data_IF_036471361600
#
_entry.id   IF_036471361600
#
_cell.length_a   1.000
_cell.length_b   1.000
_cell.length_c   1.000
_cell.angle_alpha   90.00
_cell.angle_beta   90.00
_cell.angle_gamma   90.00
#
_symmetry.space_group_name_H-M   'P 1'
#
loop_
_entity.id
_entity.type
_entity.pdbx_description
1 polymer ?
#
# COMPACT_ATOMS: atom_id res chain seq x y z
N UNK A 1 4.11 -30.16 -16.39
CA UNK A 1 5.57 -29.89 -15.41
C UNK A 1 6.52 -29.59 -16.20
N UNK A 2 7.53 -30.08 -16.89
CA UNK A 2 8.59 -30.09 -17.95
C UNK A 2 7.63 -29.29 -19.02
N UNK A 3 7.15 -29.66 -20.23
CA UNK A 3 6.28 -28.98 -21.39
C UNK A 3 5.23 -27.58 -20.51
N UNK A 4 5.99 -27.41 -19.62
CA UNK A 4 5.20 -26.01 -18.96
C UNK A 4 6.12 -24.66 -18.80
N UNK A 5 7.24 -25.08 -18.86
CA UNK A 5 8.01 -24.42 -19.25
C UNK A 5 9.34 -23.80 -20.02
N UNK A 6 9.83 -22.79 -20.42
CA UNK A 6 10.31 -22.38 -21.15
C UNK A 6 11.63 -23.43 -21.41
N UNK A 7 12.04 -23.91 -22.85
CA UNK A 7 13.25 -24.52 -23.87
C UNK A 7 14.53 -24.20 -22.66
N UNK A 8 14.80 -22.99 -21.95
CA UNK A 8 15.52 -22.58 -21.52
C UNK A 8 15.75 -23.28 -20.44
N UNK A 9 14.42 -23.29 -19.48
CA UNK A 9 14.50 -23.80 -18.38
C UNK A 9 14.47 -25.69 -18.29
N UNK A 10 14.26 -25.74 -19.20
CA UNK A 10 14.55 -27.29 -19.87
C UNK A 10 15.97 -27.68 -19.73
N UNK A 11 16.83 -26.94 -20.45
CA UNK A 11 18.41 -26.82 -20.97
C UNK A 11 19.03 -26.65 -19.95
N UNK A 12 18.69 -25.45 -19.16
CA UNK A 12 19.15 -25.23 -17.63
C UNK A 12 19.28 -26.72 -16.70
N UNK A 13 17.88 -27.48 -16.40
CA UNK A 13 17.79 -28.26 -15.85
C UNK A 13 18.19 -29.93 -16.32
N UNK A 14 18.70 -30.25 -17.33
CA UNK A 14 19.39 -31.02 -18.04
C UNK A 14 21.18 -30.98 -18.09
N UNK A 15 21.19 -29.47 -18.42
CA UNK A 15 22.78 -29.34 -18.21
C UNK A 15 23.32 -29.28 -16.54
N UNK A 16 22.33 -28.68 -15.61
CA UNK A 16 22.90 -29.20 -14.66
C UNK A 16 22.91 -30.49 -14.00
N UNK A 17 22.09 -31.42 -14.85
CA UNK A 17 22.46 -33.02 -14.15
C UNK A 17 23.77 -33.15 -14.85
N UNK A 18 23.72 -33.12 -16.43
CA UNK A 18 25.05 -34.14 -17.32
C UNK A 18 26.14 -33.18 -16.82
N UNK A 19 26.43 -31.70 -16.67
CA UNK A 19 27.66 -30.78 -16.40
C UNK A 19 27.81 -31.16 -15.18
N UNK A 20 27.23 -31.84 -14.16
CA UNK A 20 27.89 -31.22 -12.72
C UNK A 20 28.34 -32.99 -12.87
N UNK A 21 30.23 -32.83 -11.78
CA UNK A 21 30.45 -33.97 -11.87
C UNK A 21 29.92 -34.67 -10.71
N UNK A 22 29.93 -36.61 -11.48
CA UNK A 22 29.73 -37.31 -10.95
C UNK A 22 28.40 -37.77 -11.19
N UNK A 23 27.29 -36.59 -12.06
CA UNK A 23 25.78 -37.34 -11.48
C UNK A 23 25.31 -37.78 -13.55
N UNK A 24 26.30 -37.56 -14.36
CA UNK A 24 25.73 -38.46 -15.50
C UNK A 24 24.89 -39.34 -15.47
N UNK A 25 24.92 -40.44 -14.32
CA UNK A 25 23.16 -41.41 -14.73
C UNK A 25 22.48 -41.36 -13.88
N UNK A 26 22.38 -40.05 -13.60
CA UNK A 26 21.36 -39.14 -12.43
C UNK A 26 20.30 -38.49 -13.16
N UNK A 27 20.13 -38.94 -14.83
CA UNK A 27 19.57 -38.55 -15.37
C UNK A 27 17.93 -39.53 -15.40
N UNK A 28 17.16 -39.18 -14.55
CA UNK A 28 15.90 -40.06 -14.54
C UNK A 28 14.65 -39.13 -13.71
N UNK A 29 13.82 -39.52 -13.85
CA UNK A 29 12.41 -38.74 -13.86
C UNK A 29 12.55 -38.00 -13.04
N UNK A 30 12.62 -39.24 -11.66
CA UNK A 30 12.41 -38.06 -10.30
C UNK A 30 13.75 -37.09 -10.02
N UNK A 31 14.54 -37.45 -10.55
CA UNK A 31 15.84 -36.26 -10.39
C UNK A 31 15.35 -35.35 -11.02
N UNK A 32 15.17 -34.56 -12.32
CA UNK A 32 14.87 -34.07 -13.18
C UNK A 32 13.52 -33.59 -12.35
N UNK A 33 12.33 -33.94 -12.33
CA UNK A 33 11.60 -33.35 -11.15
C UNK A 33 12.13 -32.41 -9.77
N UNK A 34 13.01 -33.12 -9.34
CA UNK A 34 13.20 -32.35 -7.97
C UNK A 34 14.39 -31.19 -8.39
N UNK A 35 14.95 -31.30 -9.51
CA UNK A 35 16.14 -29.88 -9.90
C UNK A 35 15.01 -28.79 -10.52
N UNK A 36 14.10 -29.78 -11.49
CA UNK A 36 13.41 -28.45 -11.83
C UNK A 36 12.36 -27.36 -10.80
N UNK A 37 11.96 -28.49 -9.37
CA UNK A 37 11.18 -28.18 -8.67
C UNK A 37 12.06 -26.75 -7.75
N UNK A 38 13.55 -27.59 -7.58
CA UNK A 38 14.45 -26.15 -6.92
C UNK A 38 14.63 -25.08 -7.65
N UNK A 39 15.28 -24.93 -9.23
CA UNK A 39 15.15 -24.20 -10.22
C UNK A 39 14.17 -22.69 -10.22
N UNK A 40 12.71 -23.69 -10.00
CA UNK A 40 11.47 -22.68 -10.46
C UNK A 40 11.37 -22.11 -8.95
N UNK A 41 11.64 -23.03 -7.18
CA UNK A 41 11.29 -22.17 -6.79
C UNK A 41 12.55 -21.11 -5.98
N UNK A 42 13.76 -21.30 -6.43
CA UNK A 42 14.73 -20.12 -5.99
C UNK A 42 15.54 -19.31 -7.39
N UNK A 43 14.65 -19.01 -8.42
CA UNK A 43 15.53 -18.21 -9.52
C UNK A 43 16.35 -17.04 -9.67
N UNK A 44 16.85 -16.93 -7.85
CA UNK A 44 17.99 -16.14 -7.68
C UNK A 44 19.51 -16.92 -7.52
N UNK A 45 19.26 -18.50 -7.23
CA UNK A 45 20.19 -19.26 -6.89
C UNK A 45 20.04 -19.75 -8.87
N UNK A 46 19.42 -19.54 -9.75
CA UNK A 46 19.88 -20.01 -11.10
C UNK A 46 20.20 -19.26 -12.27
N UNK A 47 19.90 -17.67 -11.64
CA UNK A 47 20.65 -16.54 -11.84
C UNK A 47 21.79 -16.90 -12.19
N UNK A 48 22.90 -17.44 -11.07
CA UNK A 48 24.35 -17.39 -11.14
C UNK A 48 25.09 -18.00 -12.11
N UNK A 49 24.24 -18.68 -13.18
CA UNK A 49 25.79 -19.18 -14.34
C UNK A 49 25.53 -20.32 -13.66
N UNK A 50 27.38 -20.26 -14.22
CA UNK A 50 28.20 -21.46 -13.83
C UNK A 50 27.75 -22.04 -12.38
N UNK A 51 27.89 -21.01 -11.24
CA UNK A 51 27.79 -21.23 -10.41
C UNK A 51 26.94 -22.55 -9.48
N UNK A 52 25.69 -22.35 -10.36
CA UNK A 52 24.19 -23.27 -10.30
C UNK A 52 24.75 -24.71 -10.24
N UNK A 53 25.37 -25.02 -11.79
CA UNK A 53 26.22 -25.93 -11.69
C UNK A 53 26.91 -26.61 -11.37
N UNK A 54 27.94 -25.73 -10.73
CA UNK A 54 28.95 -26.38 -9.72
C UNK A 54 28.51 -26.56 -8.23
N UNK A 55 27.37 -25.65 -7.94
CA UNK A 55 26.96 -26.30 -6.80
C UNK A 55 26.09 -27.84 -6.54
N UNK A 56 26.14 -28.66 -7.74
CA UNK A 56 25.62 -29.65 -7.74
C UNK A 56 26.73 -30.72 -7.96
N UNK A 57 28.35 -30.04 -8.16
CA UNK A 57 29.27 -30.80 -8.14
C UNK A 57 29.70 -31.47 -6.62
N UNK A 58 30.02 -33.01 -6.37
CA UNK A 58 30.10 -33.55 -5.36
C UNK A 58 28.92 -33.93 -4.94
N UNK A 59 27.66 -33.63 -5.41
CA UNK A 59 26.13 -34.35 -4.70
C UNK A 59 25.67 -35.41 -5.31
N UNK A 60 25.97 -36.50 -4.74
CA UNK A 60 25.20 -37.74 -5.34
C UNK A 60 23.84 -37.57 -5.49
N UNK A 61 23.90 -37.35 -6.63
CA UNK A 61 21.82 -37.50 -6.61
C UNK A 61 21.19 -38.41 -6.68
N UNK A 62 21.84 -39.60 -6.98
CA UNK A 62 21.30 -40.72 -7.06
C UNK A 62 20.97 -41.73 -5.65
N UNK A 63 22.09 -41.17 -4.76
CA UNK A 63 22.17 -41.84 -3.27
C UNK A 63 20.97 -40.66 -2.19
N UNK A 64 21.11 -39.47 -2.63
CA UNK A 64 20.23 -38.70 -2.40
C UNK A 64 18.00 -38.90 -2.85
N UNK A 65 18.84 -39.24 -3.84
CA UNK A 65 17.38 -39.92 -4.26
C UNK A 65 17.20 -41.43 -3.74
N UNK A 66 17.99 -42.31 -3.35
CA UNK A 66 17.94 -43.23 -2.45
C UNK A 66 17.39 -42.76 -1.09
N UNK A 67 18.06 -41.99 -0.51
CA UNK A 67 17.69 -41.51 0.88
C UNK A 67 16.20 -41.05 0.85
N UNK A 68 16.11 -39.98 0.12
CA UNK A 68 14.35 -39.79 -0.28
C UNK A 68 13.48 -40.81 -0.59
N UNK A 69 13.44 -41.89 -1.52
CA UNK A 69 12.80 -42.60 -1.55
C UNK A 69 12.84 -43.53 0.25
N UNK A 70 13.73 -43.90 0.96
CA UNK A 70 13.06 -44.28 2.18
C UNK A 70 12.23 -43.07 3.25
N UNK A 71 12.78 -42.23 3.22
CA UNK A 71 11.28 -41.25 3.75
C UNK A 71 9.91 -41.46 3.39
N UNK A 72 9.57 -41.83 1.84
CA UNK A 72 8.28 -41.89 1.44
C UNK A 72 7.59 -42.95 2.22
N UNK A 73 8.02 -43.88 3.16
CA UNK A 73 7.58 -44.82 3.89
C UNK A 73 7.17 -44.27 5.53
N UNK A 74 7.69 -42.55 5.69
CA UNK A 74 6.90 -41.73 6.95
C UNK A 74 6.28 -41.01 6.69
N UNK A 75 6.44 -40.59 5.06
CA UNK A 75 4.77 -39.87 4.71
C UNK A 75 4.50 -39.50 3.90
N UNK A 76 3.02 -39.24 3.05
CA UNK A 76 2.65 -39.59 2.35
C UNK A 76 3.05 -38.36 0.85
N UNK A 77 3.86 -38.43 0.42
CA UNK A 77 4.46 -37.31 -0.71
C UNK A 77 5.35 -38.30 -1.89
N UNK A 78 5.31 -37.56 -2.99
CA UNK A 78 6.18 -38.20 -3.89
C UNK A 78 7.71 -38.84 -3.46
N UNK A 79 8.59 -39.23 -4.12
CA UNK A 79 10.00 -39.58 -3.99
C UNK A 79 10.65 -37.95 -4.33
N UNK A 80 10.34 -37.48 -5.13
CA UNK A 80 11.15 -36.20 -5.78
C UNK A 80 11.05 -35.12 -5.17
N UNK A 81 9.91 -35.04 -4.05
CA UNK A 81 9.50 -33.66 -3.39
C UNK A 81 10.34 -33.77 -2.18
N UNK A 82 10.93 -34.98 -1.77
CA UNK A 82 11.46 -35.15 -0.52
C UNK A 82 13.27 -34.72 -0.92
N UNK A 83 13.58 -35.25 -2.27
CA UNK A 83 14.66 -34.55 -2.63
C UNK A 83 14.79 -33.45 -3.37
N UNK A 84 13.91 -32.71 -3.38
CA UNK A 84 13.73 -31.40 -3.65
C UNK A 84 14.29 -30.72 -2.34
N UNK A 85 13.46 -31.19 -1.15
CA UNK A 85 13.79 -30.23 -0.31
C UNK A 85 15.38 -30.74 0.56
N UNK A 86 16.06 -31.91 0.15
CA UNK A 86 17.15 -32.24 0.66
C UNK A 86 18.00 -31.48 -0.39
N UNK A 87 17.65 -31.07 -1.49
CA UNK A 87 17.92 -29.82 -2.45
C UNK A 87 18.67 -28.79 -1.99
N UNK A 88 17.31 -28.29 -1.51
CA UNK A 88 17.20 -26.51 -0.95
C UNK A 88 18.12 -26.56 0.46
N UNK A 89 18.01 -27.60 1.04
CA UNK A 89 19.05 -27.27 1.97
C UNK A 89 20.42 -27.45 1.97
N UNK A 90 20.99 -28.57 0.92
CA UNK A 90 22.63 -28.35 1.07
C UNK A 90 22.72 -27.10 0.08
N UNK A 91 21.55 -26.96 -0.86
CA UNK A 91 22.14 -25.65 -1.81
C UNK A 91 22.20 -24.30 -1.12
N UNK A 92 21.28 -24.58 -0.22
CA UNK A 92 21.65 -22.97 0.62
C UNK A 92 22.84 -22.46 1.52
N UNK A 93 23.42 -23.54 1.88
CA UNK A 93 25.12 -22.94 2.07
C UNK A 93 25.56 -22.89 1.36
N UNK A 94 25.26 -23.54 0.18
CA UNK A 94 26.34 -22.34 -0.98
C UNK A 94 25.66 -21.28 -1.82
N UNK A 95 24.76 -20.70 -1.19
CA UNK A 95 23.95 -19.62 -2.10
C UNK A 95 23.65 -18.88 -0.53
N UNK A 96 24.25 -18.78 0.38
CA UNK A 96 24.11 -18.14 1.82
C UNK A 96 24.27 -16.91 1.92
N UNK A 97 25.06 -16.48 0.69
CA UNK A 97 25.25 -14.61 0.39
C UNK A 97 24.55 -14.41 -0.51
N UNK A 98 23.44 -14.83 -1.02
CA UNK A 98 22.13 -14.36 -1.88
C UNK A 98 21.17 -14.28 -1.22
N UNK A 99 21.10 -14.73 0.20
CA UNK A 99 19.87 -14.62 1.00
C UNK A 99 19.81 -13.34 1.24
N UNK A 100 18.52 -12.40 0.20
CA UNK A 100 17.91 -10.69 0.60
C UNK A 100 18.00 -11.03 1.67
N UNK A 101 18.69 -10.03 1.96
CA UNK A 101 18.79 -9.28 3.63
C UNK A 101 17.57 -9.01 3.97
N UNK A 102 17.33 -10.05 5.13
CA UNK A 102 16.15 -9.61 5.68
C UNK A 102 16.25 -7.84 6.46
N UNK A 103 15.41 -7.46 6.08
CA UNK A 103 15.35 -6.02 6.66
C UNK A 103 15.08 -5.74 7.87
N UNK A 104 16.17 -5.12 8.69
CA UNK A 104 15.86 -4.70 9.99
C UNK A 104 14.56 -4.69 10.59
N UNK A 105 14.16 -5.04 11.36
CA UNK A 105 12.99 -4.34 12.32
C UNK A 105 12.85 -2.55 12.15
N UNK A 106 14.19 -2.24 12.56
CA UNK A 106 13.94 -0.54 12.17
C UNK A 106 13.66 -0.11 10.75
N UNK A 107 14.00 -0.86 10.32
CA UNK A 107 13.78 -0.16 8.80
C UNK A 107 12.32 -0.75 8.18
N UNK A 108 11.89 -1.71 8.49
CA UNK A 108 10.04 -2.01 8.57
C UNK A 108 9.72 -0.89 9.57
N UNK A 109 9.89 -0.56 10.60
CA UNK A 109 9.35 0.72 11.25
C UNK A 109 9.22 1.94 10.63
N UNK A 110 10.96 2.35 10.13
CA UNK A 110 10.88 3.56 9.08
C UNK A 110 9.55 3.61 7.70
N UNK A 111 9.66 2.50 7.15
CA UNK A 111 8.78 2.17 6.15
C UNK A 111 7.63 2.60 6.33
N UNK A 112 6.75 2.01 7.33
CA UNK A 112 5.51 2.04 7.83
C UNK A 112 5.12 3.27 8.28
N UNK A 113 6.25 4.45 8.75
CA UNK A 113 6.13 5.52 9.82
C UNK A 113 6.14 6.56 7.76
N UNK A 114 7.03 6.30 7.06
CA UNK A 114 7.28 6.73 6.06
C UNK A 114 5.62 6.78 5.03
N UNK A 115 5.02 5.72 4.64
CA UNK A 115 3.89 5.38 4.25
C UNK A 115 2.76 5.85 5.38
N UNK A 116 2.90 5.95 6.33
CA UNK A 116 1.77 6.88 7.35
C UNK A 116 1.48 8.43 6.86
N UNK A 117 3.02 9.07 6.87
CA UNK A 117 3.61 10.21 6.36
C UNK A 117 2.80 10.52 5.29
N UNK A 118 3.33 9.78 4.48
CA UNK A 118 3.12 9.59 3.10
C UNK A 118 1.43 10.01 3.08
N UNK A 119 0.59 9.14 3.21
CA UNK A 119 -0.64 8.95 3.24
C UNK A 119 -1.75 9.94 3.69
N UNK A 120 -1.08 10.72 4.67
CA UNK A 120 -1.74 11.66 5.87
C UNK A 120 -1.73 13.02 4.93
N UNK A 121 0.07 13.45 4.34
CA UNK A 121 -0.05 14.54 3.12
C UNK A 121 -1.30 14.66 2.16
N UNK A 122 -0.92 13.44 1.60
CA UNK A 122 -1.89 13.06 0.69
C UNK A 122 -3.43 13.14 0.45
N UNK A 123 -3.88 12.63 1.85
CA UNK A 123 -5.42 13.46 2.51
C UNK A 123 -5.11 14.94 2.84
N UNK A 124 -3.88 15.46 3.02
CA UNK A 124 -4.15 16.95 3.53
C UNK A 124 -4.76 17.76 2.01
N UNK A 125 -3.32 17.08 1.31
CA UNK A 125 -3.72 17.96 -0.06
C UNK A 125 -5.15 17.56 -0.93
N UNK A 126 -5.60 16.60 -1.12
CA UNK A 126 -7.08 16.05 -1.49
C UNK A 126 -7.71 17.03 -0.74
N UNK A 127 -8.15 17.48 0.39
CA UNK A 127 -8.50 17.93 1.18
C UNK A 127 -8.54 19.78 1.07
N UNK A 128 -7.60 20.27 0.71
CA UNK A 128 -7.00 21.68 0.18
C UNK A 128 -7.63 21.62 -1.16
N UNK A 129 -7.08 21.25 -2.16
CA UNK A 129 -7.92 20.77 -3.68
C UNK A 129 -9.19 21.31 -3.24
N UNK A 130 -10.33 20.33 -2.66
CA UNK A 130 -11.79 20.33 -2.28
C UNK A 130 -12.16 21.71 -1.78
N UNK A 131 -11.15 21.86 -0.53
CA UNK A 131 -11.68 23.29 -0.02
C UNK A 131 -11.62 24.85 -1.01
N UNK A 132 -10.19 24.63 -2.14
CA UNK A 132 -9.93 25.56 -3.19
C UNK A 132 -11.34 25.30 -4.19
N UNK A 133 -11.96 24.50 -4.66
CA UNK A 133 -13.22 24.23 -5.60
C UNK A 133 -14.24 24.70 -5.05
N UNK A 134 -14.48 24.48 -3.89
CA UNK A 134 -15.92 24.84 -3.18
C UNK A 134 -16.08 26.42 -2.92
N UNK A 135 -14.54 27.11 -2.58
CA UNK A 135 -14.63 28.90 -2.47
C UNK A 135 -14.55 28.99 -3.77
N UNK A 136 -13.57 28.45 -5.13
CA UNK A 136 -14.01 29.18 -6.19
C UNK A 136 -15.48 29.11 -6.91
N UNK A 137 -16.20 27.60 -6.65
CA UNK A 137 -17.96 28.04 -6.78
C UNK A 137 -18.57 28.89 -5.73
N UNK A 138 -18.64 29.37 -4.58
CA UNK A 138 -18.79 30.46 -3.80
C UNK A 138 -18.62 31.73 -4.55
N UNK A 139 -17.37 31.98 -4.71
CA UNK A 139 -17.37 33.08 -5.68
C UNK A 139 -17.78 33.18 -7.17
N UNK A 140 -17.92 31.62 -7.92
CA UNK A 140 -18.98 31.87 -8.81
C UNK A 140 -20.47 32.07 -8.57
N UNK A 141 -20.91 32.13 -7.51
CA UNK A 141 -22.65 32.12 -7.09
C UNK A 141 -22.60 33.06 -6.88
N UNK A 142 -21.25 34.30 -5.65
CA UNK A 142 -21.40 35.88 -5.19
C UNK A 142 -21.48 36.53 -6.52
N UNK A 143 -20.78 36.36 -7.57
CA UNK A 143 -20.43 36.68 -8.77
C UNK A 143 -22.32 36.92 -9.99
N UNK A 144 -22.38 35.19 -9.40
CA UNK A 144 -24.02 35.50 -10.47
C UNK A 144 -24.61 36.26 -9.82
N UNK A 145 -25.06 35.90 -8.58
CA UNK A 145 -26.19 36.72 -7.57
C UNK A 145 -26.17 38.44 -8.06
N UNK A 146 -24.63 39.01 -7.85
CA UNK A 146 -24.45 39.94 -8.87
C UNK A 146 -24.94 40.60 -9.96
N UNK A 147 -24.97 39.47 -10.95
CA UNK A 147 -25.70 39.53 -12.28
C UNK A 147 -26.84 39.20 -12.37
N UNK A 148 -27.91 38.88 -11.13
CA UNK A 148 -29.16 38.92 -11.22
C UNK A 148 -28.97 37.46 -12.22
N UNK A 149 -27.94 36.32 -12.01
CA UNK A 149 -28.20 34.98 -12.86
C UNK A 149 -28.34 34.01 -12.08
N UNK A 150 -28.66 32.62 -12.57
CA UNK A 150 -28.93 31.45 -11.61
C UNK A 150 -27.86 30.73 -11.96
N UNK A 151 -26.94 29.93 -11.09
CA UNK A 151 -26.48 28.98 -11.32
C UNK A 151 -26.44 27.16 -10.53
N UNK A 152 -26.76 26.38 -11.24
CA UNK A 152 -27.25 24.95 -10.83
C UNK A 152 -26.29 24.67 -9.62
N UNK A 153 -26.31 24.15 -8.81
CA UNK A 153 -25.73 23.41 -7.62
C UNK A 153 -24.87 21.94 -7.95
N UNK A 154 -23.46 22.26 -8.66
CA UNK A 154 -22.83 21.15 -9.33
C UNK A 154 -21.77 20.71 -7.98
N UNK A 155 -21.95 21.53 -6.88
CA UNK A 155 -21.48 20.92 -5.41
C UNK A 155 -22.54 20.72 -3.94
N UNK A 156 -22.52 19.38 -4.07
CA UNK A 156 -23.51 18.96 -2.54
C UNK A 156 -23.50 19.59 -1.24
N UNK A 157 -23.99 20.45 -0.55
CA UNK A 157 -24.13 21.14 0.33
C UNK A 157 -25.51 22.46 0.18
N UNK A 158 -25.50 22.99 1.43
CA UNK A 158 -25.95 24.46 1.31
C UNK A 158 -25.74 25.92 0.83
N UNK A 159 -26.54 26.43 -0.42
CA UNK A 159 -25.56 27.42 -0.97
C UNK A 159 -25.08 28.73 -0.28
N UNK A 160 -25.40 28.84 0.91
CA UNK A 160 -25.18 29.69 1.85
C UNK A 160 -24.16 30.02 2.48
N UNK A 161 -23.74 28.34 2.95
CA UNK A 161 -22.47 27.71 3.11
C UNK A 161 -21.49 28.31 2.24
N UNK A 162 -21.52 27.97 0.95
CA UNK A 162 -20.70 27.90 -0.10
C UNK A 162 -20.43 30.13 -0.40
N UNK A 163 -21.16 30.46 0.03
CA UNK A 163 -21.21 32.64 -0.12
C UNK A 163 -20.84 32.98 1.15
N UNK A 164 -21.19 31.95 2.13
CA UNK A 164 -20.49 32.66 3.52
C UNK A 164 -18.63 32.41 3.76
N UNK A 165 -18.61 31.39 3.38
CA UNK A 165 -17.18 31.08 3.30
C UNK A 165 -16.10 31.86 2.51
N UNK A 166 -16.58 31.27 1.17
CA UNK A 166 -16.17 32.16 0.19
C UNK A 166 -15.80 33.96 -0.03
N UNK A 167 -17.05 34.63 0.76
CA UNK A 167 -16.72 35.64 1.47
C UNK A 167 -15.92 36.50 2.61
N UNK A 168 -15.58 35.25 3.43
CA UNK A 168 -14.91 35.20 4.84
C UNK A 168 -13.65 34.96 4.16
N UNK A 169 -13.45 33.76 3.48
CA UNK A 169 -12.43 32.97 3.32
C UNK A 169 -11.39 33.18 2.20
N UNK A 170 -12.41 33.46 1.44
CA UNK A 170 -12.09 33.72 -0.44
C UNK A 170 -10.47 34.05 -0.48
N UNK A 171 -10.23 35.12 -0.17
CA UNK A 171 -8.80 35.79 0.32
C UNK A 171 -7.83 35.71 1.21
N UNK A 172 -8.34 34.14 1.72
CA UNK A 172 -7.37 33.81 2.89
C UNK A 172 -6.77 32.53 2.83
N UNK A 173 -5.80 32.06 2.02
CA UNK A 173 -5.76 30.94 1.76
C UNK A 173 -4.80 30.12 2.75
N UNK A 174 -4.48 30.48 3.48
CA UNK A 174 -3.49 29.88 4.86
C UNK A 174 -4.92 29.33 5.85
N UNK A 175 -5.74 29.88 6.01
CA UNK A 175 -6.88 29.35 6.60
C UNK A 175 -8.05 27.82 6.11
N UNK A 176 -8.21 28.06 4.79
CA UNK A 176 -9.05 27.11 3.95
C UNK A 176 -8.27 25.71 3.71
N UNK A 177 -6.80 25.71 3.28
CA UNK A 177 -5.71 24.96 3.59
C UNK A 177 -5.61 24.28 4.66
N UNK A 178 -5.44 24.96 5.91
CA UNK A 178 -5.25 24.23 6.92
C UNK A 178 -6.75 23.97 7.62
N UNK A 179 -7.34 23.87 7.51
CA UNK A 179 -8.94 23.93 7.99
C UNK A 179 -9.55 22.81 7.11
N UNK A 180 -10.62 22.09 7.80
CA UNK A 180 -11.53 21.25 7.37
C UNK A 180 -12.63 21.91 7.05
N UNK A 181 -13.72 22.26 5.73
CA UNK A 181 -14.61 22.68 5.28
C UNK A 181 -15.68 22.80 6.57
N UNK A 182 -16.05 22.07 7.39
CA UNK A 182 -16.96 22.02 8.58
C UNK A 182 -16.40 23.18 9.26
N UNK A 183 -15.09 22.98 9.94
CA UNK A 183 -14.91 23.92 10.71
C UNK A 183 -15.05 25.81 9.65
N UNK A 184 -14.29 26.12 8.48
CA UNK A 184 -15.07 26.54 8.04
C UNK A 184 -16.26 27.69 7.35
N UNK A 185 -17.36 26.61 7.25
CA UNK A 185 -18.59 26.90 7.13
C UNK A 185 -19.03 27.09 9.21
N UNK A 186 -18.46 26.72 9.72
CA UNK A 186 -18.73 27.18 11.19
C UNK A 186 -18.42 28.54 11.75
N UNK A 187 -16.53 28.54 11.61
CA UNK A 187 -16.25 30.01 11.50
C UNK A 187 -17.10 31.22 10.58
N UNK A 188 -17.35 30.59 9.51
CA UNK A 188 -18.15 31.62 8.57
C UNK A 188 -19.80 31.85 9.14
N UNK A 189 -20.09 31.10 10.17
CA UNK A 189 -21.43 31.47 10.53
C UNK A 189 -21.71 32.58 11.37
N UNK A 190 -22.90 33.90 11.05
CA UNK A 190 -23.04 34.89 11.82
C UNK A 190 -23.47 34.39 13.19
N UNK A 191 -23.47 33.41 13.03
CA UNK A 191 -23.77 33.45 15.42
C UNK A 191 -22.12 33.33 16.08
N UNK A 192 -21.31 32.81 15.10
CA UNK A 192 -20.11 32.83 15.46
C UNK A 192 -19.26 34.38 16.23
N UNK A 193 -18.99 34.72 17.25
CA UNK A 193 -18.54 36.11 17.48
C UNK A 193 -17.47 36.30 17.20
N UNK A 194 -17.18 37.82 16.35
CA UNK A 194 -15.92 37.96 16.01
C UNK A 194 -14.76 37.69 16.58
N UNK A 195 -14.49 38.04 18.24
CA UNK A 195 -13.51 38.01 19.20
C UNK A 195 -13.05 36.22 18.90
N UNK A 196 -14.64 35.20 19.12
CA UNK A 196 -13.61 33.76 19.06
C UNK A 196 -13.30 33.55 17.50
N UNK A 197 -13.88 34.03 16.92
CA UNK A 197 -13.52 33.59 15.61
C UNK A 197 -11.76 34.09 15.04
N UNK A 198 -11.47 35.16 15.68
CA UNK A 198 -10.71 35.76 15.05
C UNK A 198 -9.34 35.11 16.49
N UNK A 199 -9.72 34.42 17.55
CA UNK A 199 -8.91 33.21 18.30
C UNK A 199 -8.46 32.08 17.43
N UNK A 200 -9.88 31.52 16.82
CA UNK A 200 -9.39 30.22 16.44
C UNK A 200 -9.14 30.74 15.22
N UNK A 201 -8.99 31.87 14.32
CA UNK A 201 -8.13 31.71 12.97
C UNK A 201 -6.48 32.31 13.50
N UNK A 202 -6.30 32.39 14.24
CA UNK A 202 -4.76 32.59 14.91
C UNK A 202 -4.29 30.91 15.06
N UNK A 203 -5.29 30.70 15.81
CA UNK A 203 -4.97 28.88 16.44
C UNK A 203 -4.32 28.08 14.92
N UNK A 204 -5.46 28.21 13.94
CA UNK A 204 -5.45 27.87 12.38
C UNK A 204 -3.99 27.95 12.05
N UNK A 205 -3.24 29.43 11.90
CA UNK A 205 -2.45 30.09 11.15
C UNK A 205 -0.84 29.64 12.63
N UNK A 206 -1.24 29.54 13.45
CA UNK A 206 -0.61 28.96 14.02
C UNK A 206 0.13 27.40 13.66
N UNK A 207 -0.71 26.54 13.15
CA UNK A 207 -0.86 25.32 12.73
C UNK A 207 -1.23 24.81 13.97
N UNK A 208 -2.02 24.88 14.49
CA UNK A 208 -2.82 24.21 16.07
C UNK A 208 -4.14 23.28 14.67
N UNK A 209 -4.45 22.28 14.94
CA UNK A 209 -5.70 21.61 14.40
C UNK A 209 -6.91 21.47 15.41
N UNK A 210 -7.65 22.53 14.83
CA UNK A 210 -8.80 22.59 15.19
C UNK A 210 -10.28 21.57 14.30
N UNK A 211 -10.27 20.62 15.71
CA UNK A 211 -11.12 20.14 15.13
C UNK A 211 -13.03 20.89 15.27
N UNK A 212 -13.98 20.58 14.38
CA UNK A 212 -15.48 20.51 14.30
C UNK A 212 -16.31 20.56 15.68
N UNK A 213 -15.62 19.34 16.38
CA UNK A 213 -16.42 19.12 17.49
C UNK A 213 -16.07 20.28 18.56
N UNK A 214 -14.92 20.66 18.83
CA UNK A 214 -14.32 21.52 19.53
C UNK A 214 -15.62 22.66 19.55
N UNK A 215 -15.53 22.97 18.23
CA UNK A 215 -16.62 23.94 17.48
C UNK A 215 -17.92 24.01 18.12
N UNK A 216 -18.70 22.80 18.05
CA UNK A 216 -19.92 22.26 18.41
C UNK A 216 -19.98 22.95 19.93
N UNK A 217 -19.12 22.95 20.68
CA UNK A 217 -19.46 23.18 22.30
C UNK A 217 -19.31 24.54 22.78
N UNK A 218 -18.89 25.68 21.71
CA UNK A 218 -19.07 26.93 21.71
C UNK A 218 -19.92 27.68 21.22
N UNK A 219 -21.20 26.89 20.70
CA UNK A 219 -22.09 27.69 20.51
C UNK A 219 -23.52 27.16 21.21
N UNK A 220 -24.07 28.34 22.31
CA UNK A 220 -25.30 27.85 22.39
C UNK A 220 -26.32 28.40 21.82
N UNK A 221 -27.16 27.02 21.86
CA UNK A 221 -28.67 27.13 21.15
C UNK A 221 -28.86 26.20 20.02
N UNK A 222 -27.79 25.27 19.88
CA UNK A 222 -28.12 24.06 18.82
C UNK A 222 -28.28 22.83 19.43
N UNK A 223 -29.48 23.14 19.87
CA UNK A 223 -30.95 21.72 21.31
C UNK A 223 -31.68 21.53 19.85
N UNK A 224 -32.08 20.30 19.55
CA UNK A 224 -32.65 19.34 19.04
C UNK A 224 -33.78 20.39 17.96
N UNK A 225 -33.99 20.10 16.88
CA UNK A 225 -35.02 19.59 16.00
C UNK A 225 -35.07 18.18 15.87
N UNK A 226 -35.75 17.95 17.09
CA UNK A 226 -37.09 16.51 16.59
C UNK A 226 -37.57 16.96 15.36
N UNK A 227 -37.41 15.79 14.61
CA UNK A 227 -38.06 15.44 13.14
C UNK A 227 -39.35 14.32 13.64
N UNK A 228 -40.61 15.23 13.99
CA UNK A 228 -41.78 14.23 14.03
C UNK A 228 -42.08 14.05 12.79
N UNK A 229 -41.81 13.03 12.08
CA UNK A 229 -42.46 12.54 11.35
C UNK A 229 -44.66 12.60 10.97
N UNK A 230 -45.20 13.44 10.28
CA UNK A 230 -46.15 12.81 10.03
C UNK A 230 -46.48 11.75 9.19
N UNK A 231 -47.03 10.41 9.70
CA UNK A 231 -47.53 9.72 8.34
C UNK A 231 -48.70 10.08 7.46
N UNK A 232 -48.11 9.18 6.34
CA UNK A 232 -49.34 9.63 5.70
C UNK A 232 -48.71 7.89 4.46
#
# INVERSE_FOLDING_TARGET
>A
MLAEHSAEHVVLVLRTITESEGNARALIEPVIKAVSAVAIAHPEWTGTGLRWIEAFDGLALLELYGAAKRLKKSAAAAGWSYLAGMLVLVLRDAFADQAPQKSTQMEIRQARAEREQAARERKAAARERANGDKIAFGRELIAARAAGRRIDMRIGGQPSNFLNVARTYGDRPSIWRAASWEVLVRLSSPTMSRARRAEIERQIESGQCVSASVLRAAVPGAGRSAVSNPTL
#
